data_IF_039540376221
#
_entry.id   IF_039540376221
#
_cell.length_a   1.000
_cell.length_b   1.000
_cell.length_c   1.000
_cell.angle_alpha   90.00
_cell.angle_beta   90.00
_cell.angle_gamma   90.00
#
_symmetry.space_group_name_H-M   'P 1'
#
loop_
_entity.id
_entity.type
_entity.pdbx_description
1 polymer ?
#
# COMPACT_ATOMS: atom_id res chain seq x y z
N UNK A 1 -64.19 7.80 -8.22
CA UNK A 1 -62.82 6.68 -8.46
C UNK A 1 -61.46 7.37 -8.43
N UNK A 2 -61.04 7.21 -7.38
CA UNK A 2 -59.91 7.21 -7.60
C UNK A 2 -59.22 7.12 -5.69
N UNK A 3 -59.00 5.45 -5.52
CA UNK A 3 -58.53 5.08 -4.38
C UNK A 3 -57.18 5.49 -3.78
N UNK A 4 -57.51 6.17 -2.53
CA UNK A 4 -56.14 6.46 -1.49
C UNK A 4 -55.30 5.00 -1.18
N UNK A 5 -53.94 5.24 -1.42
CA UNK A 5 -53.42 3.51 -0.37
C UNK A 5 -52.70 4.09 -0.19
N UNK A 6 -52.36 4.27 1.29
CA UNK A 6 -51.19 4.50 2.45
C UNK A 6 -50.50 3.46 2.29
N UNK A 7 -49.17 4.18 2.01
CA UNK A 7 -48.26 2.86 2.20
C UNK A 7 -47.70 2.28 3.55
N UNK A 8 -48.08 1.50 4.58
CA UNK A 8 -47.55 1.75 5.57
C UNK A 8 -46.27 1.14 5.82
N UNK A 9 -45.77 2.15 6.45
CA UNK A 9 -43.99 1.93 6.53
C UNK A 9 -43.85 1.08 8.09
N UNK A 10 -43.83 -0.45 7.74
CA UNK A 10 -43.30 -1.31 9.00
C UNK A 10 -42.17 -0.65 9.70
N UNK A 11 -41.97 0.19 10.48
CA UNK A 11 -40.42 0.35 11.59
C UNK A 11 -40.74 -1.08 12.10
N UNK A 12 -39.68 -1.77 11.56
CA UNK A 12 -39.34 -2.78 12.38
C UNK A 12 -37.77 -2.15 13.58
N UNK A 13 -38.37 -2.25 14.58
CA UNK A 13 -37.41 -1.83 16.05
C UNK A 13 -36.79 -2.82 16.17
N UNK A 14 -35.83 -2.74 16.07
CA UNK A 14 -34.66 -3.42 16.33
C UNK A 14 -34.16 -3.06 17.95
N UNK A 15 -34.84 -3.36 18.93
CA UNK A 15 -34.58 -3.91 20.53
C UNK A 15 -33.07 -3.86 20.22
N UNK A 16 -32.04 -3.15 20.61
CA UNK A 16 -30.72 -3.70 20.91
C UNK A 16 -30.58 -3.90 22.11
N UNK A 17 -30.80 -5.90 22.62
CA UNK A 17 -30.75 -6.41 23.66
C UNK A 17 -28.97 -6.44 23.77
N UNK A 18 -28.19 -5.30 24.41
CA UNK A 18 -27.11 -5.34 25.07
C UNK A 18 -27.03 -7.01 26.14
N UNK A 19 -27.20 -8.01 25.39
CA UNK A 19 -26.47 -9.22 26.36
C UNK A 19 -25.11 -8.99 26.56
N UNK A 20 -24.82 -8.50 28.19
CA UNK A 20 -24.04 -8.34 28.43
C UNK A 20 -23.38 -9.77 28.98
N UNK A 21 -22.68 -9.80 27.82
CA UNK A 21 -22.21 -11.20 27.78
C UNK A 21 -21.00 -11.64 28.59
N UNK A 22 -21.02 -12.54 30.02
CA UNK A 22 -20.58 -13.10 30.89
C UNK A 22 -19.82 -13.35 29.76
N UNK A 23 -18.14 -13.17 30.69
CA UNK A 23 -17.04 -13.48 29.54
C UNK A 23 -17.05 -14.98 29.70
N UNK A 24 -17.29 -15.41 28.86
CA UNK A 24 -17.27 -16.98 28.52
C UNK A 24 -15.37 -16.92 28.49
N UNK A 25 -14.66 -17.61 29.22
CA UNK A 25 -13.27 -17.99 29.58
C UNK A 25 -13.08 -18.70 27.85
N UNK A 26 -12.12 -17.86 26.67
CA UNK A 26 -11.67 -18.58 25.81
C UNK A 26 -10.89 -19.93 26.28
N UNK A 27 -11.33 -21.10 25.48
CA UNK A 27 -10.77 -21.93 25.90
C UNK A 27 -9.06 -22.09 24.92
N UNK A 28 -7.46 -22.28 26.23
CA UNK A 28 -6.53 -22.05 25.64
C UNK A 28 -6.09 -22.65 24.77
N UNK A 29 -5.60 -22.23 23.52
CA UNK A 29 -5.43 -23.07 22.22
C UNK A 29 -4.43 -23.37 22.83
N UNK A 30 -3.61 -24.84 22.44
CA UNK A 30 -2.10 -25.12 21.83
C UNK A 30 -2.25 -25.60 20.58
N UNK A 31 -1.39 -25.31 19.66
CA UNK A 31 -1.04 -26.09 18.84
C UNK A 31 0.63 -25.89 18.16
N UNK A 32 0.57 -27.24 17.99
CA UNK A 32 2.16 -27.48 16.81
C UNK A 32 2.80 -26.87 15.84
N UNK A 33 3.09 -25.72 15.50
CA UNK A 33 3.48 -25.66 14.15
C UNK A 33 4.68 -26.06 13.22
N UNK A 34 4.84 -25.90 12.26
CA UNK A 34 6.06 -26.44 11.53
C UNK A 34 6.88 -24.97 11.46
N UNK A 35 8.14 -24.32 11.67
CA UNK A 35 8.69 -23.33 11.42
C UNK A 35 9.37 -22.64 12.78
N UNK A 36 8.71 -22.93 13.79
CA UNK A 36 8.76 -22.37 15.03
C UNK A 36 9.96 -23.19 15.91
N UNK A 37 11.21 -22.51 16.34
CA UNK A 37 12.40 -22.69 16.86
C UNK A 37 12.09 -23.13 18.41
N UNK A 38 11.09 -22.27 19.10
CA UNK A 38 11.33 -22.37 20.46
C UNK A 38 9.31 -22.11 20.77
N UNK A 39 8.71 -22.00 21.95
CA UNK A 39 7.54 -21.80 22.08
C UNK A 39 7.08 -20.44 22.14
N UNK A 40 6.13 -19.94 21.47
CA UNK A 40 5.36 -18.87 21.35
C UNK A 40 4.33 -18.84 22.31
N UNK A 41 3.93 -17.79 22.96
CA UNK A 41 2.24 -17.27 23.42
C UNK A 41 2.27 -16.39 23.50
N UNK A 42 0.77 -16.25 22.80
CA UNK A 42 -0.37 -15.46 22.10
C UNK A 42 -1.14 -14.86 23.89
N UNK A 43 -1.35 -13.81 24.20
CA UNK A 43 -2.33 -13.42 24.87
C UNK A 43 -3.11 -12.11 24.00
N UNK A 44 -4.61 -12.51 24.48
CA UNK A 44 -5.58 -11.22 23.80
C UNK A 44 -6.07 -10.58 24.47
N UNK A 45 -5.88 -9.10 24.68
CA UNK A 45 -6.53 -8.76 25.27
C UNK A 45 -8.21 -8.47 25.34
N UNK A 46 -8.41 -7.61 26.23
CA UNK A 46 -10.71 -7.44 26.31
C UNK A 46 -10.84 -6.99 24.60
N UNK A 47 -9.98 -6.37 23.64
CA UNK A 47 -9.81 -5.76 22.66
C UNK A 47 -9.81 -6.71 21.73
N UNK A 48 -9.60 -7.86 21.66
CA UNK A 48 -8.62 -8.98 20.93
C UNK A 48 -7.47 -8.52 20.65
N UNK A 49 -6.81 -7.71 20.94
CA UNK A 49 -5.21 -7.28 20.69
C UNK A 49 -4.40 -8.26 21.07
N UNK A 50 -3.58 -8.85 19.89
CA UNK A 50 -2.23 -9.78 20.74
C UNK A 50 -1.41 -9.30 20.65
N UNK A 51 -1.11 -9.96 22.23
CA UNK A 51 0.65 -9.37 22.59
C UNK A 51 0.97 -11.20 22.40
N UNK A 52 2.14 -10.62 21.51
CA UNK A 52 2.88 -11.89 21.15
C UNK A 52 4.23 -12.05 22.12
N UNK A 53 4.35 -13.31 22.85
CA UNK A 53 5.56 -13.11 23.38
C UNK A 53 6.52 -13.89 22.91
N UNK A 54 7.95 -14.34 22.75
CA UNK A 54 8.61 -15.35 21.63
C UNK A 54 10.40 -14.97 22.67
N UNK A 55 10.83 -16.16 22.34
CA UNK A 55 12.07 -16.13 23.15
C UNK A 55 13.02 -15.72 22.01
N UNK A 56 13.10 -15.72 20.81
CA UNK A 56 13.76 -15.00 19.32
C UNK A 56 13.13 -14.19 18.41
N UNK A 57 13.42 -13.37 17.77
CA UNK A 57 12.95 -12.04 16.63
C UNK A 57 12.24 -13.63 15.51
N UNK A 58 12.96 -14.18 15.33
CA UNK A 58 12.54 -15.45 13.86
C UNK A 58 10.88 -15.77 14.49
N UNK A 59 11.03 -16.30 15.60
CA UNK A 59 9.45 -16.74 16.32
C UNK A 59 8.59 -15.63 16.34
N UNK A 60 9.09 -14.53 16.62
CA UNK A 60 8.06 -13.41 16.99
C UNK A 60 7.66 -12.81 15.86
N UNK A 61 8.01 -12.70 14.68
CA UNK A 61 7.56 -12.64 13.35
C UNK A 61 7.24 -13.21 12.50
N UNK A 62 7.14 -14.69 12.31
CA UNK A 62 6.38 -15.61 12.39
C UNK A 62 5.31 -15.83 12.98
N UNK A 63 5.04 -15.84 14.31
CA UNK A 63 3.78 -15.56 14.70
C UNK A 63 3.15 -14.53 14.81
N UNK A 64 3.64 -13.17 14.53
CA UNK A 64 3.01 -11.82 13.90
C UNK A 64 2.34 -12.00 12.65
N UNK A 65 3.18 -12.78 11.74
CA UNK A 65 2.16 -13.07 10.06
C UNK A 65 1.32 -13.82 10.49
N UNK A 66 1.46 -15.29 11.31
CA UNK A 66 0.24 -16.67 11.55
C UNK A 66 -0.99 -15.67 11.93
N UNK A 67 -0.74 -15.09 13.09
CA UNK A 67 -2.45 -14.48 13.68
C UNK A 67 -2.59 -13.20 13.08
N UNK A 68 -2.03 -13.06 12.23
CA UNK A 68 -2.51 -11.45 11.20
C UNK A 68 -3.33 -12.01 9.80
N UNK A 69 -2.82 -13.17 9.34
CA UNK A 69 -3.60 -14.18 8.62
C UNK A 69 -4.64 -15.00 9.24
N UNK A 70 -4.46 -15.33 10.61
CA UNK A 70 -5.51 -15.98 10.89
C UNK A 70 -6.95 -14.71 11.42
N UNK A 71 -6.73 -13.86 11.78
CA UNK A 71 -7.58 -12.49 11.92
C UNK A 71 -8.12 -11.96 10.65
N UNK A 72 -7.47 -12.07 9.60
CA UNK A 72 -7.53 -11.19 8.25
C UNK A 72 -7.23 -11.45 6.89
N UNK A 73 -7.09 -12.87 7.00
CA UNK A 73 -6.33 -13.53 5.43
C UNK A 73 -7.23 -12.63 4.07
N UNK A 74 -8.54 -12.62 4.07
CA UNK A 74 -9.26 -12.19 2.79
C UNK A 74 -8.72 -10.96 2.59
N UNK A 75 -8.26 -9.87 3.74
CA UNK A 75 -7.89 -8.64 3.73
C UNK A 75 -6.06 -8.54 3.39
N UNK A 76 -5.39 -9.60 4.02
CA UNK A 76 -4.22 -9.58 3.09
C UNK A 76 -3.82 -10.28 1.85
N UNK A 77 -4.77 -11.08 1.29
CA UNK A 77 -4.77 -11.56 0.01
C UNK A 77 -5.09 -10.46 -0.89
N UNK A 78 -6.16 -9.49 -0.75
CA UNK A 78 -6.34 -8.83 -1.38
C UNK A 78 -5.63 -7.63 -1.61
N UNK A 79 -5.11 -7.35 -0.40
CA UNK A 79 -3.91 -6.14 -0.44
C UNK A 79 -2.40 -7.22 -1.38
N UNK A 80 -1.85 -8.17 -1.31
CA UNK A 80 -0.97 -8.50 -2.24
C UNK A 80 -1.35 -8.61 -3.57
N UNK A 81 -3.18 -8.65 -3.85
CA UNK A 81 -3.01 -8.92 -5.36
C UNK A 81 -3.19 -7.19 -5.95
N UNK A 82 -3.45 -6.36 -5.17
CA UNK A 82 -3.60 -4.88 -5.02
C UNK A 82 -2.13 -4.73 -5.58
N UNK A 83 -1.19 -5.24 -4.76
CA UNK A 83 0.38 -4.77 -4.98
C UNK A 83 1.07 -5.13 -5.62
N UNK A 84 0.85 -6.68 -6.38
CA UNK A 84 1.38 -7.38 -7.78
C UNK A 84 0.73 -7.35 -8.46
N UNK A 85 -0.30 -6.81 -9.08
CA UNK A 85 -1.03 -6.85 -10.46
C UNK A 85 -1.92 -8.56 -10.16
N UNK A 86 -2.43 -8.44 -9.63
CA UNK A 86 -3.08 -9.76 -9.10
C UNK A 86 -5.12 -9.86 -9.21
N UNK A 87 -5.23 -8.73 -9.27
CA UNK A 87 -6.73 -8.71 -9.17
C UNK A 87 -7.99 -9.37 -10.59
N UNK A 88 -6.55 -9.08 -11.81
CA UNK A 88 -7.82 -9.19 -12.89
C UNK A 88 -7.78 -11.26 -12.78
N UNK A 89 -7.10 -12.08 -11.98
CA UNK A 89 -7.12 -13.76 -12.15
C UNK A 89 -8.66 -13.45 -11.43
N UNK A 90 -8.96 -12.84 -10.29
CA UNK A 90 -9.96 -12.83 -9.49
C UNK A 90 -11.39 -12.37 -9.79
N UNK A 91 -11.17 -11.13 -10.18
CA UNK A 91 -12.49 -9.86 -10.83
C UNK A 91 -12.38 -9.69 -12.15
N UNK A 92 -11.92 -10.14 -12.99
CA UNK A 92 -11.64 -10.26 -14.68
C UNK A 92 -11.15 -8.96 -15.13
N UNK A 93 -11.28 -8.60 -16.38
CA UNK A 93 -10.90 -8.24 -17.19
C UNK A 93 -11.01 -6.79 -16.56
N UNK A 94 -11.45 -6.00 -16.16
CA UNK A 94 -11.61 -4.93 -15.31
C UNK A 94 -11.16 -4.20 -14.87
N UNK A 95 -9.82 -4.63 -14.32
CA UNK A 95 -8.83 -5.02 -13.24
C UNK A 95 -7.70 -5.23 -14.22
N UNK A 96 -7.39 -5.28 -15.60
CA UNK A 96 -6.23 -5.43 -16.19
C UNK A 96 -5.19 -3.99 -16.23
N UNK A 97 -6.17 -2.75 -16.67
CA UNK A 97 -5.25 -1.65 -16.57
C UNK A 97 -5.00 -1.12 -15.36
N UNK A 98 -5.62 -1.58 -14.06
CA UNK A 98 -5.09 -1.31 -12.99
C UNK A 98 -3.51 -2.67 -12.54
N UNK A 99 -3.61 -3.62 -13.13
CA UNK A 99 -2.70 -4.71 -12.42
C UNK A 99 -1.78 -3.96 -13.41
N UNK A 100 -1.95 -3.89 -14.69
CA UNK A 100 -0.34 -3.09 -15.19
C UNK A 100 -0.09 -2.41 -14.67
N UNK A 101 -0.26 -1.08 -14.05
CA UNK A 101 0.55 -0.18 -13.24
C UNK A 101 0.95 -0.75 -11.62
N UNK A 102 0.11 -1.95 -11.22
CA UNK A 102 1.18 -2.43 -10.34
C UNK A 102 2.15 -2.77 -10.68
N UNK A 103 2.32 -3.65 -11.60
CA UNK A 103 3.51 -4.54 -12.64
C UNK A 103 4.28 -3.29 -12.83
N UNK A 104 3.87 -2.13 -13.91
CA UNK A 104 5.06 -1.32 -14.05
C UNK A 104 5.59 -0.50 -12.67
N UNK A 105 5.62 -0.62 -11.49
CA UNK A 105 5.47 -0.09 -10.29
C UNK A 105 6.48 -1.28 -9.34
N UNK A 106 6.49 -2.22 -10.11
CA UNK A 106 7.39 -3.31 -9.52
C UNK A 106 8.77 -2.82 -9.28
N UNK A 107 9.27 -2.80 -7.59
CA UNK A 107 11.03 -2.82 -8.08
C UNK A 107 11.74 -3.49 -8.61
N UNK A 108 12.78 -2.97 -9.27
CA UNK A 108 13.62 -3.61 -10.65
C UNK A 108 14.90 -3.52 -10.00
N UNK A 109 15.04 -2.59 -8.97
CA UNK A 109 16.47 -2.40 -8.69
C UNK A 109 17.52 -3.81 -7.75
N UNK A 110 18.59 -3.25 -7.13
CA UNK A 110 18.87 -4.02 -6.60
C UNK A 110 18.54 -4.49 -4.96
N UNK A 111 17.84 -6.05 -4.76
CA UNK A 111 17.57 -6.53 -3.77
C UNK A 111 18.03 -6.30 -2.68
N UNK A 112 19.72 -6.13 -2.31
CA UNK A 112 20.47 -6.63 -1.54
C UNK A 112 20.17 -5.05 -0.59
N UNK A 113 20.41 -4.09 -1.74
CA UNK A 113 20.20 -2.45 -1.31
C UNK A 113 18.65 -1.96 -1.14
N UNK A 114 17.70 -2.84 -1.29
CA UNK A 114 16.57 -2.86 -0.55
C UNK A 114 16.63 -2.99 0.37
N UNK A 115 16.88 -4.09 0.92
CA UNK A 115 16.61 -4.81 2.18
C UNK A 115 17.57 -4.13 3.29
N UNK A 116 18.73 -3.31 2.70
CA UNK A 116 19.69 -2.83 3.85
C UNK A 116 19.37 -1.53 4.06
N UNK A 117 18.28 -1.42 3.52
CA UNK A 117 17.36 0.02 3.56
C UNK A 117 16.74 0.23 4.50
N UNK A 118 15.75 -1.19 5.10
CA UNK A 118 14.80 -0.72 6.03
C UNK A 118 15.47 -0.76 7.55
N UNK A 119 16.38 -1.95 7.56
CA UNK A 119 16.96 -2.50 9.03
C UNK A 119 18.13 -3.28 8.90
N UNK A 120 18.88 -4.01 9.53
CA UNK A 120 20.32 -4.60 9.24
C UNK A 120 19.73 -6.30 9.15
N UNK A 121 18.36 -6.43 9.81
CA UNK A 121 17.39 -7.19 9.96
C UNK A 121 16.35 -7.56 8.84
N UNK A 122 16.28 -6.60 8.26
CA UNK A 122 15.12 -7.03 7.50
C UNK A 122 14.24 -7.77 6.74
N UNK A 123 15.23 -8.26 5.90
CA UNK A 123 15.05 -9.63 5.08
C UNK A 123 14.22 -11.09 5.79
N UNK A 124 15.43 -11.33 7.14
CA UNK A 124 14.93 -11.64 7.99
C UNK A 124 13.59 -11.77 8.67
N UNK A 125 13.66 -10.48 8.81
CA UNK A 125 12.20 -10.50 9.51
C UNK A 125 10.79 -10.87 8.94
N UNK A 126 11.45 -10.11 7.67
CA UNK A 126 10.42 -10.40 6.45
C UNK A 126 9.35 -11.81 6.40
N UNK A 127 10.94 -12.43 5.72
CA UNK A 127 10.73 -13.71 5.73
C UNK A 127 10.27 -14.41 6.75
N UNK A 128 10.19 -14.52 8.12
CA UNK A 128 9.85 -15.04 9.14
C UNK A 128 8.15 -14.93 8.97
N UNK A 129 7.81 -13.21 9.21
CA UNK A 129 6.60 -13.20 9.06
C UNK A 129 5.66 -13.48 7.57
N UNK A 130 6.14 -13.96 6.32
CA UNK A 130 5.63 -14.65 5.20
C UNK A 130 5.78 -16.04 5.88
N UNK A 131 6.34 -16.23 6.43
CA UNK A 131 6.30 -18.00 6.56
C UNK A 131 5.27 -18.15 7.59
N UNK A 132 5.36 -17.54 8.64
CA UNK A 132 3.79 -17.09 9.31
C UNK A 132 2.69 -17.12 8.64
N UNK A 133 2.34 -16.16 8.21
CA UNK A 133 1.14 -16.27 7.31
C UNK A 133 1.03 -17.49 6.18
N UNK A 134 1.53 -18.20 5.60
CA UNK A 134 2.01 -19.23 4.58
C UNK A 134 1.85 -20.26 5.68
N UNK A 135 1.99 -20.93 6.89
CA UNK A 135 2.08 -21.34 7.58
C UNK A 135 0.33 -21.31 7.96
N UNK A 136 -0.26 -20.92 8.36
CA UNK A 136 -1.60 -20.40 8.52
C UNK A 136 -2.69 -20.53 6.74
N UNK A 137 -2.09 -20.41 5.93
CA UNK A 137 -2.48 -20.56 4.38
C UNK A 137 -2.74 -22.10 4.63
N UNK A 138 -1.51 -22.72 4.53
CA UNK A 138 -1.26 -24.11 4.71
C UNK A 138 -1.88 -24.91 5.57
N UNK A 139 -2.36 -24.57 6.56
CA UNK A 139 -3.05 -25.01 8.28
C UNK A 139 -4.31 -25.05 7.65
N UNK A 140 -5.22 -24.68 6.77
CA UNK A 140 -6.09 -24.79 5.88
C UNK A 140 -6.41 -26.05 5.12
N UNK A 141 -5.66 -26.62 5.10
CA UNK A 141 -5.56 -28.03 4.00
C UNK A 141 -6.71 -27.62 2.65
N UNK A 142 -6.58 -27.16 2.09
CA UNK A 142 -7.81 -26.46 1.35
C UNK A 142 -9.47 -26.01 1.45
N UNK A 143 -9.43 -26.26 2.61
CA UNK A 143 -10.61 -25.27 3.18
C UNK A 143 -10.55 -24.02 3.20
N UNK A 144 -11.74 -23.00 1.95
CA UNK A 144 -11.71 -21.86 2.39
C UNK A 144 -12.37 -21.36 3.59
N UNK A 145 -12.09 -20.40 3.85
CA UNK A 145 -12.49 -19.45 4.91
C UNK A 145 -13.83 -18.76 4.36
N UNK A 146 -14.82 -18.22 4.87
CA UNK A 146 -15.90 -17.66 4.12
C UNK A 146 -16.05 -17.16 2.87
N UNK A 147 -15.26 -16.11 3.49
CA UNK A 147 -15.33 -14.40 2.50
C UNK A 147 -14.48 -15.54 1.27
N UNK A 148 -13.72 -16.65 1.28
CA UNK A 148 -13.29 -16.74 0.09
C UNK A 148 -14.06 -17.94 -0.61
N UNK A 149 -15.06 -18.37 0.03
CA UNK A 149 -15.76 -19.31 -0.14
C UNK A 149 -17.24 -18.47 -1.53
N UNK A 150 -17.43 -17.15 -0.49
CA UNK A 150 -18.22 -16.70 -1.19
C UNK A 150 -17.61 -15.83 -2.66
N UNK A 151 -16.27 -15.70 -2.25
CA UNK A 151 -15.39 -14.78 -3.28
C UNK A 151 -15.23 -15.82 -4.71
N UNK A 152 -15.79 -16.95 -4.40
CA UNK A 152 -14.81 -18.24 -5.35
C UNK A 152 -13.89 -18.08 -5.73
N UNK A 153 -12.65 -18.29 -5.14
CA UNK A 153 -11.00 -18.13 -5.27
C UNK A 153 -10.59 -18.58 -3.63
N UNK A 154 -8.88 -18.76 -3.93
CA UNK A 154 -8.31 -19.78 -3.04
C UNK A 154 -7.61 -18.48 -2.84
N UNK A 155 -6.39 -18.54 -1.18
CA UNK A 155 -5.81 -17.45 -1.27
C UNK A 155 -4.41 -17.82 -1.59
N UNK A 156 -3.60 -16.85 -1.95
CA UNK A 156 -2.17 -17.10 -2.39
C UNK A 156 -1.28 -16.76 -1.46
N UNK A 157 -0.28 -17.87 -1.48
CA UNK A 157 0.91 -17.80 -0.61
C UNK A 157 1.77 -16.41 -1.08
N UNK A 158 2.31 -15.92 0.07
CA UNK A 158 2.83 -14.87 -0.28
C UNK A 158 4.29 -15.26 -0.16
N UNK A 159 5.10 -14.19 -1.11
CA UNK A 159 6.62 -14.03 -0.50
C UNK A 159 7.16 -12.82 -0.18
N UNK A 160 8.50 -12.64 0.60
CA UNK A 160 8.98 -11.46 0.79
C UNK A 160 8.40 -10.10 0.14
N UNK A 161 9.07 -10.37 -1.13
CA UNK A 161 8.46 -9.22 -2.24
C UNK A 161 7.43 -8.61 -2.25
N UNK A 162 6.57 -9.58 -1.64
CA UNK A 162 5.03 -8.74 -1.62
C UNK A 162 4.68 -7.54 -0.72
N UNK A 163 5.47 -8.16 0.28
CA UNK A 163 5.63 -6.88 1.56
C UNK A 163 5.72 -5.45 1.10
N UNK A 164 7.13 -5.68 0.10
CA UNK A 164 7.90 -4.41 -0.12
C UNK A 164 6.97 -3.61 -1.39
N UNK A 165 5.94 -4.21 -1.72
CA UNK A 165 5.07 -3.94 -2.82
C UNK A 165 5.12 -2.28 -2.85
N UNK A 166 5.21 -1.44 -4.17
CA UNK A 166 5.16 0.05 -4.22
C UNK A 166 3.82 0.91 -4.23
N UNK A 167 2.73 -0.59 -4.33
CA UNK A 167 1.70 0.30 -4.72
C UNK A 167 0.72 1.19 -3.75
N UNK A 168 1.19 0.61 -2.47
CA UNK A 168 0.90 1.68 -1.04
C UNK A 168 1.59 2.66 -1.13
N UNK A 169 2.82 2.50 -1.17
CA UNK A 169 3.66 4.02 -1.37
C UNK A 169 3.03 5.19 -3.10
N UNK A 170 3.04 4.73 -3.88
CA UNK A 170 2.46 5.17 -4.92
C UNK A 170 1.30 5.65 -4.88
N UNK A 171 0.35 5.53 -3.97
CA UNK A 171 -1.19 5.70 -3.05
C UNK A 171 -0.45 6.62 -2.53
N UNK A 172 0.28 6.83 -1.43
CA UNK A 172 0.42 8.22 -0.71
C UNK A 172 1.44 9.22 -1.02
N UNK A 173 1.87 8.70 -2.41
CA UNK A 173 2.52 9.86 -2.61
C UNK A 173 2.01 11.09 -3.33
N UNK A 174 1.45 10.28 -4.38
CA UNK A 174 0.19 11.34 -4.71
C UNK A 174 0.33 12.56 -5.90
N UNK A 175 1.38 13.05 -5.96
CA UNK A 175 1.46 14.34 -6.57
C UNK A 175 1.92 14.66 -8.16
N UNK A 176 1.54 13.35 -8.57
CA UNK A 176 1.62 13.07 -10.45
C UNK A 176 0.19 13.89 -10.88
N UNK A 177 -1.00 13.54 -10.16
CA UNK A 177 -2.43 14.22 -10.14
C UNK A 177 -1.91 16.08 -10.13
N UNK A 178 -1.61 16.14 -8.86
CA UNK A 178 -1.18 18.00 -8.90
C UNK A 178 -0.54 18.02 -10.47
N UNK A 179 0.69 17.51 -10.83
CA UNK A 179 1.56 17.94 -12.06
C UNK A 179 0.47 18.15 -13.21
N UNK A 180 -0.64 16.95 -13.29
CA UNK A 180 -1.74 17.46 -14.38
C UNK A 180 -2.89 18.33 -13.86
N UNK A 181 -3.19 17.97 -12.91
CA UNK A 181 -4.07 19.50 -12.73
C UNK A 181 -3.51 21.24 -13.01
N UNK A 182 -2.49 20.67 -12.94
CA UNK A 182 -1.19 22.15 -12.87
C UNK A 182 -1.23 22.60 -14.38
N UNK A 183 -0.70 21.42 -15.21
CA UNK A 183 -0.86 21.03 -16.54
C UNK A 183 -1.88 21.61 -17.29
N UNK A 184 -2.98 21.36 -16.96
CA UNK A 184 -4.38 21.51 -17.42
C UNK A 184 -5.12 23.31 -16.68
N UNK A 185 -4.69 23.81 -15.76
CA UNK A 185 -4.34 25.25 -15.28
C UNK A 185 -4.25 25.92 -16.37
N UNK A 186 -2.53 25.30 -16.20
CA UNK A 186 -2.14 26.35 -16.63
C UNK A 186 -2.53 26.76 -18.79
N UNK A 187 -3.12 25.66 -18.60
CA UNK A 187 -3.51 25.73 -20.57
C UNK A 187 -4.80 26.26 -20.37
N UNK A 188 -5.99 26.21 -19.58
CA UNK A 188 -6.82 26.83 -19.18
C UNK A 188 -6.75 29.00 -18.80
N UNK A 189 -5.93 29.14 -18.07
CA UNK A 189 -5.91 30.01 -17.12
C UNK A 189 -4.78 30.92 -18.04
N UNK A 190 -3.64 30.59 -17.86
CA UNK A 190 -2.42 31.00 -18.32
C UNK A 190 -1.49 30.90 -17.15
N UNK A 191 -0.19 30.41 -17.46
CA UNK A 191 0.79 30.50 -16.59
C UNK A 191 1.05 31.32 -15.40
N UNK A 192 1.00 32.98 -15.50
CA UNK A 192 0.73 33.97 -14.62
C UNK A 192 -0.44 33.80 -13.52
N UNK A 193 -1.22 33.19 -14.68
CA UNK A 193 -2.78 33.37 -13.25
C UNK A 193 -2.58 31.73 -12.27
N UNK A 194 -1.94 30.70 -12.55
CA UNK A 194 -1.52 29.88 -12.04
C UNK A 194 -0.52 30.00 -10.94
N UNK A 195 0.72 30.48 -11.25
CA UNK A 195 1.83 31.15 -10.38
C UNK A 195 0.73 32.20 -9.40
N UNK A 196 0.35 33.09 -9.56
CA UNK A 196 -0.45 33.70 -8.57
C UNK A 196 -1.21 32.62 -7.45
N UNK A 197 -2.50 32.09 -8.39
CA UNK A 197 -3.17 31.14 -7.41
C UNK A 197 -2.58 29.81 -6.51
N UNK A 198 -1.84 29.40 -7.48
CA UNK A 198 -1.57 28.17 -6.67
C UNK A 198 0.35 28.06 -6.77
N UNK A 199 1.08 29.57 -6.35
CA UNK A 199 2.46 28.82 -6.18
C UNK A 199 3.20 27.87 -5.26
N UNK A 200 4.27 27.12 -5.85
CA UNK A 200 4.96 26.29 -5.70
C UNK A 200 5.50 26.65 -4.01
N UNK A 201 6.20 25.46 -3.34
CA UNK A 201 6.35 25.65 -2.21
C UNK A 201 7.96 24.81 -1.84
N UNK A 202 9.28 24.95 -1.86
CA UNK A 202 9.19 26.54 -1.78
C UNK A 202 9.47 27.52 -2.99
N UNK A 203 9.37 28.75 -3.20
CA UNK A 203 9.18 29.30 -4.52
C UNK A 203 9.73 28.95 -5.87
N UNK A 204 9.79 28.17 -6.66
CA UNK A 204 10.24 28.13 -8.16
C UNK A 204 9.32 28.70 -9.33
N UNK A 205 10.17 29.18 -10.47
CA UNK A 205 9.05 29.91 -11.77
C UNK A 205 8.96 28.63 -12.23
N UNK A 206 7.71 28.62 -12.74
CA UNK A 206 7.09 27.64 -13.51
C UNK A 206 7.52 27.94 -14.80
N UNK A 207 8.27 26.76 -15.44
CA UNK A 207 8.49 26.64 -16.71
C UNK A 207 7.97 25.43 -17.77
N UNK A 208 7.81 25.99 -18.89
CA UNK A 208 6.69 24.66 -19.76
C UNK A 208 7.79 24.60 -20.69
N UNK A 209 8.38 23.23 -20.90
CA UNK A 209 9.79 22.91 -21.38
C UNK A 209 9.21 23.42 -22.91
N UNK A 210 10.30 23.30 -24.03
CA UNK A 210 10.52 24.15 -25.22
C UNK A 210 9.51 22.77 -25.49
N UNK A 211 8.52 23.36 -26.77
CA UNK A 211 7.81 22.33 -27.56
C UNK A 211 7.19 21.22 -27.30
N UNK A 212 6.18 21.11 -25.75
CA UNK A 212 5.54 20.61 -25.32
C UNK A 212 4.19 21.48 -25.46
N UNK A 213 2.86 21.01 -25.90
CA UNK A 213 1.25 21.55 -25.50
C UNK A 213 1.44 20.88 -24.60
N UNK A 214 0.64 21.51 -23.72
CA UNK A 214 -0.23 21.14 -22.75
C UNK A 214 -1.51 20.98 -23.04
N UNK A 215 -2.13 21.16 -23.88
CA UNK A 215 -3.12 20.45 -24.44
C UNK A 215 -2.66 18.67 -24.78
N UNK A 216 -1.85 18.36 -24.93
CA UNK A 216 -1.72 17.00 -25.01
C UNK A 216 -1.91 16.16 -23.41
N UNK A 217 -1.54 16.54 -21.88
CA UNK A 217 -1.69 16.52 -20.97
C UNK A 217 -3.01 16.80 -20.59
N UNK A 218 -3.83 15.71 -20.02
CA UNK A 218 -4.91 15.49 -19.40
C UNK A 218 -5.67 14.30 -18.43
N UNK A 219 -6.84 14.41 -17.88
CA UNK A 219 -6.90 13.71 -16.63
C UNK A 219 -7.25 12.24 -17.37
N UNK A 220 -7.48 11.97 -18.73
CA UNK A 220 -6.98 10.57 -19.58
C UNK A 220 -5.83 10.19 -19.46
N UNK A 221 -4.82 10.71 -18.92
CA UNK A 221 -3.13 10.19 -19.11
C UNK A 221 -3.00 9.45 -17.83
N UNK A 222 -3.88 9.92 -16.61
CA UNK A 222 -3.56 9.33 -15.47
C UNK A 222 -4.67 8.43 -15.36
N UNK A 223 -5.74 7.63 -15.98
CA UNK A 223 -7.05 7.48 -15.61
C UNK A 223 -6.84 6.35 -14.99
N UNK A 224 -5.83 5.32 -16.13
CA UNK A 224 -4.77 3.98 -15.17
C UNK A 224 -4.73 3.60 -14.05
N UNK A 225 -3.31 4.88 -14.03
CA UNK A 225 -2.67 5.37 -12.81
C UNK A 225 -3.61 5.43 -11.89
N UNK A 226 -5.09 6.00 -11.68
CA UNK A 226 -5.95 6.38 -11.02
C UNK A 226 -6.41 5.18 -10.42
N UNK A 227 -7.13 4.43 -11.64
CA UNK A 227 -7.44 2.72 -11.27
C UNK A 227 -6.38 2.23 -10.48
N UNK A 228 -5.37 2.35 -10.63
CA UNK A 228 -4.07 1.50 -9.78
C UNK A 228 -4.36 1.90 -7.96
N UNK A 229 -4.51 3.60 -8.07
CA UNK A 229 -4.64 3.67 -6.39
C UNK A 229 -5.32 4.10 -5.85
N UNK A 230 -6.60 4.39 -6.79
CA UNK A 230 -7.68 4.81 -6.11
C UNK A 230 -8.70 3.26 -4.68
N UNK A 231 -8.93 4.06 -3.96
CA UNK A 231 -9.22 3.37 -2.76
C UNK A 231 -10.82 3.45 -3.15
N UNK A 232 -11.73 2.16 -2.90
CA UNK A 232 -13.20 2.65 -2.88
C UNK A 232 -13.50 3.80 -1.62
N UNK A 233 -13.64 5.04 -2.59
CA UNK A 233 -14.12 6.00 -1.29
C UNK A 233 -15.38 6.13 -1.09
N UNK A 234 -15.63 6.58 0.10
CA UNK A 234 -16.56 7.23 1.03
C UNK A 234 -16.43 8.34 0.72
N UNK A 235 -17.33 9.38 0.73
CA UNK A 235 -17.28 10.96 0.78
C UNK A 235 -16.63 11.15 2.43
N UNK A 236 -15.35 11.97 2.45
CA UNK A 236 -14.11 12.37 3.60
C UNK A 236 -13.05 12.89 3.12
N UNK A 237 -12.61 14.18 3.84
CA UNK A 237 -11.23 14.46 4.37
C UNK A 237 -10.61 13.15 4.51
N UNK A 238 -8.87 13.74 3.36
CA UNK A 238 -7.90 13.26 4.34
C UNK A 238 -7.35 14.22 4.82
N UNK A 239 -6.19 13.96 5.75
CA UNK A 239 -5.92 14.44 7.00
C UNK A 239 -4.81 14.00 7.69
N UNK A 240 -4.19 14.42 8.93
CA UNK A 240 -3.48 14.06 10.32
C UNK A 240 -2.94 14.83 10.92
N UNK A 241 -2.75 14.74 12.40
CA UNK A 241 -2.48 15.31 13.38
C UNK A 241 -1.40 14.37 14.10
N UNK A 242 -0.13 15.13 14.25
CA UNK A 242 0.90 14.80 15.15
C UNK A 242 1.42 15.56 16.47
N UNK A 243 1.11 15.99 17.62
CA UNK A 243 1.72 16.79 18.88
C UNK A 243 2.80 15.82 19.39
N UNK A 244 3.89 16.48 19.75
CA UNK A 244 4.95 16.38 20.97
C UNK A 244 4.56 17.42 22.00
N UNK A 245 4.98 17.52 22.97
CA UNK A 245 4.88 18.06 24.20
C UNK A 245 6.08 17.67 24.70
N UNK A 246 6.98 18.57 25.15
CA UNK A 246 8.06 18.22 26.06
C UNK A 246 7.56 18.39 27.42
N UNK A 247 8.36 17.33 27.87
CA UNK A 247 8.08 17.24 29.82
C UNK A 247 7.95 18.32 30.82
N UNK A 248 8.73 19.55 30.05
CA UNK A 248 8.64 20.87 30.82
C UNK A 248 7.68 21.63 31.11
N UNK A 249 6.66 21.08 29.74
CA UNK A 249 5.09 21.48 29.71
C UNK A 249 4.04 20.62 30.31
N UNK A 250 4.37 19.28 30.91
CA UNK A 250 3.58 18.82 31.15
C UNK A 250 3.67 17.80 32.66
N UNK A 251 2.89 17.42 33.13
CA UNK A 251 2.31 17.52 34.73
C UNK A 251 2.93 16.32 35.31
N UNK A 252 3.90 15.23 34.46
CA UNK A 252 4.00 14.22 34.64
C UNK A 252 6.14 14.57 34.48
N UNK A 253 6.24 15.70 34.06
CA UNK A 253 7.56 15.73 33.43
C UNK A 253 8.11 15.32 32.67
N UNK A 254 7.09 14.23 31.75
CA UNK A 254 7.42 12.69 30.97
C UNK A 254 6.83 13.45 29.17
N UNK A 255 7.79 13.40 28.26
CA UNK A 255 7.01 13.89 27.30
C UNK A 255 5.82 13.18 26.60
N UNK A 256 4.76 13.79 26.27
CA UNK A 256 3.81 13.83 25.67
C UNK A 256 3.32 13.53 23.82
N UNK A 257 3.20 12.34 23.51
CA UNK A 257 3.04 12.15 21.77
C UNK A 257 1.48 11.51 21.85
N UNK A 258 0.91 12.57 21.18
CA UNK A 258 -0.62 12.50 20.20
C UNK A 258 0.05 12.33 18.77
N UNK A 259 -0.53 11.00 18.18
CA UNK A 259 -0.08 10.51 16.86
C UNK A 259 -1.64 10.11 16.60
N UNK A 260 -2.39 11.02 15.36
CA UNK A 260 -3.76 10.79 14.77
C UNK A 260 -3.88 10.61 13.26
N UNK A 261 -3.03 9.67 13.12
CA UNK A 261 -3.19 9.75 11.08
C UNK A 261 -4.55 9.48 10.56
N UNK A 262 -5.35 10.39 9.57
CA UNK A 262 -6.46 10.21 9.23
C UNK A 262 -6.29 9.59 7.83
N UNK A 263 -7.23 8.13 8.18
CA UNK A 263 -7.50 6.80 6.68
C UNK A 263 -9.04 6.75 6.59
N UNK A 264 -9.02 6.17 5.45
CA UNK A 264 -10.34 5.90 5.32
C UNK A 264 -10.75 5.07 6.00
N UNK A 265 -11.94 5.33 6.89
CA UNK A 265 -12.68 4.31 7.60
C UNK A 265 -12.95 2.69 6.43
N UNK A 266 -12.14 1.62 6.56
CA UNK A 266 -12.44 0.36 6.15
C UNK A 266 -13.10 -0.53 7.32
N UNK A 267 -13.65 -2.04 6.83
CA UNK A 267 -13.99 -2.99 7.35
C UNK A 267 -13.44 -4.23 6.20
N UNK A 268 -12.58 -4.22 6.53
CA UNK A 268 -11.50 -4.37 7.79
C UNK A 268 -10.52 -3.19 8.02
N UNK A 269 -10.16 -2.38 9.18
CA UNK A 269 -9.82 -1.53 9.37
C UNK A 269 -8.11 -1.92 9.07
N UNK A 270 -7.83 -0.43 8.04
CA UNK A 270 -6.47 -0.74 7.61
C UNK A 270 -5.07 -0.83 9.14
N UNK A 271 -5.37 -0.32 10.06
CA UNK A 271 -4.45 -0.67 11.08
C UNK A 271 -5.02 -2.26 11.93
N UNK A 272 -3.70 -2.57 12.38
CA UNK A 272 -3.79 -3.77 13.51
C UNK A 272 -2.86 -3.38 14.27
N UNK A 273 -3.37 -3.22 15.60
CA UNK A 273 -3.17 -3.29 16.73
C UNK A 273 -2.28 -4.44 16.84
N UNK A 274 -1.14 -4.32 17.52
CA UNK A 274 -0.35 -5.52 17.92
C UNK A 274 0.58 -5.33 19.21
N UNK A 275 1.22 -6.48 20.24
CA UNK A 275 2.63 -5.76 21.12
C UNK A 275 2.90 -7.15 20.98
N UNK A 276 4.59 -6.78 20.41
CA UNK A 276 5.80 -7.69 20.00
C UNK A 276 6.79 -7.73 21.46
N UNK A 277 7.03 -9.10 21.82
CA UNK A 277 8.08 -8.93 22.60
C UNK A 277 8.80 -10.38 22.75
N UNK A 278 10.17 -10.26 22.44
CA UNK A 278 11.61 -10.85 22.83
C UNK A 278 12.37 -10.15 22.66
N UNK A 279 13.88 -10.60 23.20
CA UNK A 279 15.31 -10.03 23.32
C UNK A 279 15.26 -9.27 21.93
N UNK A 280 15.53 -7.83 22.73
CA UNK A 280 15.29 -6.45 21.98
C UNK A 280 14.45 -6.25 20.92
N UNK A 281 13.44 -6.52 21.28
CA UNK A 281 11.75 -6.14 21.11
C UNK A 281 11.25 -5.90 22.63
N UNK A 282 10.24 -4.61 22.87
CA UNK A 282 9.22 -4.48 23.54
C UNK A 282 8.61 -3.57 23.04
N UNK A 283 7.71 -3.77 21.98
CA UNK A 283 7.32 -2.69 21.08
C UNK A 283 5.81 -3.05 21.13
N UNK A 284 4.67 -1.71 21.37
CA UNK A 284 3.45 -1.93 21.11
C UNK A 284 2.79 -0.59 20.04
N UNK A 285 1.77 -0.79 19.36
CA UNK A 285 1.09 0.03 18.65
C UNK A 285 0.44 -1.01 17.41
N UNK A 286 0.91 0.60 16.50
CA UNK A 286 -0.01 -0.18 15.10
C UNK A 286 0.56 -0.39 13.65
N UNK A 287 0.69 -1.09 12.82
CA UNK A 287 1.17 -0.96 11.11
C UNK A 287 -0.40 -1.36 10.53
N UNK A 288 0.30 -1.74 9.30
CA UNK A 288 -0.26 -2.03 8.37
C UNK A 288 -0.36 -3.91 8.74
N UNK A 289 -1.78 -4.39 8.17
CA UNK A 289 -1.72 -6.32 8.21
C UNK A 289 -0.77 -6.68 7.49
N UNK A 290 -0.42 -6.07 6.00
CA UNK A 290 0.42 -6.79 5.08
C UNK A 290 2.15 -6.73 5.12
N UNK A 291 2.41 -5.85 6.84
CA UNK A 291 3.86 -5.50 6.84
C UNK A 291 4.20 -6.11 8.11
N UNK A 292 5.32 -6.23 8.70
CA UNK A 292 6.34 -6.43 9.95
C UNK A 292 6.32 -5.75 10.81
N UNK A 293 6.54 -6.04 12.43
CA UNK A 293 6.83 -4.85 12.98
C UNK A 293 5.42 -3.92 13.01
N UNK A 294 6.05 -2.52 13.53
CA UNK A 294 5.15 -1.62 14.26
C UNK A 294 5.67 -0.21 13.77
N UNK A 295 4.27 0.09 12.73
CA UNK A 295 4.64 1.62 12.39
C UNK A 295 4.34 2.59 13.03
N UNK A 296 3.81 2.86 13.91
CA UNK A 296 3.43 4.12 14.90
C UNK A 296 2.97 3.60 16.37
N UNK A 297 3.44 3.77 16.96
CA UNK A 297 3.42 3.29 18.91
C UNK A 297 4.59 3.70 19.80
N UNK A 298 4.69 2.71 20.69
CA UNK A 298 5.90 3.22 21.29
C UNK A 298 6.74 1.55 22.12
N UNK A 299 7.32 1.91 22.53
CA UNK A 299 8.73 0.87 23.53
C UNK A 299 9.05 1.63 24.49
N UNK A 300 9.55 0.47 25.33
CA UNK A 300 10.12 1.00 26.51
C UNK A 300 10.63 2.79 26.60
N UNK A 301 11.12 3.07 25.32
CA UNK A 301 12.14 4.46 25.66
C UNK A 301 11.65 5.40 24.92
N UNK A 302 10.63 5.43 24.16
CA UNK A 302 10.21 6.34 23.42
C UNK A 302 8.40 6.00 22.35
N UNK A 303 8.23 6.81 22.60
CA UNK A 303 7.37 7.18 21.12
C UNK A 303 7.40 7.69 19.83
N UNK A 304 6.60 7.50 19.00
CA UNK A 304 6.95 7.67 17.32
C UNK A 304 5.36 7.25 16.48
N UNK A 305 5.72 7.93 15.80
CA UNK A 305 4.45 8.22 14.50
C UNK A 305 5.02 8.81 13.44
N UNK A 306 3.95 8.63 12.92
CA UNK A 306 4.13 10.07 11.43
C UNK A 306 2.89 10.21 10.82
N UNK A 307 2.91 11.13 9.85
CA UNK A 307 1.75 11.87 9.41
C UNK A 307 2.80 12.00 7.70
N UNK A 308 1.62 12.11 7.15
CA UNK A 308 1.98 12.85 5.63
C UNK A 308 2.57 14.05 5.37
N UNK A 309 3.41 14.28 4.34
CA UNK A 309 4.20 15.37 4.17
C UNK A 309 3.93 15.20 2.91
N UNK A 310 3.21 16.98 2.24
CA UNK A 310 3.10 17.07 0.55
C UNK A 310 4.37 17.42 -0.14
N UNK A 311 5.40 16.92 -0.26
CA UNK A 311 6.35 16.81 -1.26
C UNK A 311 6.29 16.41 -2.79
N UNK A 312 7.40 16.66 -3.45
CA UNK A 312 7.44 16.60 -4.92
C UNK A 312 8.32 15.00 -4.72
N UNK A 313 7.64 14.34 -5.69
CA UNK A 313 7.92 13.08 -5.68
C UNK A 313 7.90 12.19 -6.47
N UNK A 314 7.48 13.06 -7.64
CA UNK A 314 6.82 12.48 -8.85
C UNK A 314 6.90 13.00 -9.85
N UNK A 315 7.07 12.80 -11.02
CA UNK A 315 7.43 13.36 -12.49
C UNK A 315 6.38 12.93 -13.40
N UNK A 316 5.95 13.72 -14.18
CA UNK A 316 5.43 13.20 -15.24
C UNK A 316 6.13 13.69 -16.72
N UNK A 317 6.88 12.45 -17.27
CA UNK A 317 7.69 12.69 -18.81
C UNK A 317 6.48 12.90 -19.83
N UNK A 318 5.86 13.51 -20.82
CA UNK A 318 5.76 13.65 -22.16
C UNK A 318 6.46 13.07 -23.30
N UNK A 319 6.79 12.32 -23.59
CA UNK A 319 7.86 11.18 -24.19
C UNK A 319 7.59 11.46 -25.91
N UNK A 320 8.43 12.42 -26.61
CA UNK A 320 7.74 12.20 -28.05
C UNK A 320 8.29 10.75 -28.63
N UNK A 321 7.10 9.54 -29.17
CA UNK A 321 7.10 8.63 -29.98
C UNK A 321 7.37 8.95 -31.49
N UNK A 322 8.38 8.24 -31.69
CA UNK A 322 8.98 8.29 -33.24
C UNK A 322 7.53 7.79 -34.27
N UNK A 323 6.95 8.58 -35.10
CA UNK A 323 6.15 8.65 -35.75
C UNK A 323 6.08 7.13 -37.09
N UNK A 324 7.72 6.84 -37.59
CA UNK A 324 7.48 6.45 -38.16
C UNK A 324 8.34 4.79 -37.81
N UNK A 325 8.27 4.73 -36.25
CA UNK A 325 8.68 3.89 -35.44
C UNK A 325 7.94 3.53 -34.21
N UNK A 326 6.55 2.95 -33.64
CA UNK A 326 6.09 3.17 -32.42
C UNK A 326 6.58 2.96 -31.39
N UNK A 327 7.89 1.67 -31.61
CA UNK A 327 8.74 1.41 -30.81
C UNK A 327 10.19 2.11 -30.05
N UNK A 328 9.90 3.41 -30.67
CA UNK A 328 11.30 4.25 -29.87
C UNK A 328 10.43 5.64 -29.48
N UNK A 329 11.48 6.39 -28.66
CA UNK A 329 11.03 7.40 -28.03
C UNK A 329 11.91 8.43 -28.21
N UNK A 330 12.30 9.85 -28.41
CA UNK A 330 13.09 10.75 -28.41
C UNK A 330 14.12 11.13 -27.12
N UNK A 331 15.07 11.03 -27.31
CA UNK A 331 15.57 11.32 -25.38
C UNK A 331 17.08 11.64 -26.55
N UNK A 332 17.67 13.05 -25.61
CA UNK A 332 18.42 13.73 -26.08
C UNK A 332 19.01 14.00 -27.33
N UNK A 333 18.49 14.32 -28.23
CA UNK A 333 18.29 14.30 -29.80
C UNK A 333 18.45 12.83 -30.54
N UNK A 334 17.94 12.08 -29.82
CA UNK A 334 17.87 10.88 -30.30
C UNK A 334 17.32 9.53 -30.35
N UNK A 335 16.54 8.94 -31.26
CA UNK A 335 15.72 8.35 -31.41
C UNK A 335 16.08 6.37 -30.39
N UNK A 336 15.90 5.94 -29.61
CA UNK A 336 15.73 5.59 -28.62
C UNK A 336 15.02 4.26 -28.37
N UNK A 337 14.76 2.74 -28.32
CA UNK A 337 13.83 1.77 -27.68
C UNK A 337 13.24 2.13 -27.04
N UNK A 338 12.06 1.97 -26.64
CA UNK A 338 11.52 1.92 -25.51
C UNK A 338 11.87 0.17 -24.91
N UNK A 339 12.35 0.11 -23.62
CA UNK A 339 12.46 -1.42 -22.82
C UNK A 339 11.10 -2.12 -23.07
N UNK A 340 11.16 -3.20 -23.31
CA UNK A 340 9.37 -4.20 -22.80
C UNK A 340 9.98 -5.31 -22.58
N UNK A 341 9.21 -5.36 -21.34
CA UNK A 341 9.33 -6.66 -20.85
C UNK A 341 8.18 -7.63 -21.13
N UNK A 342 8.06 -8.48 -21.73
CA UNK A 342 7.33 -9.51 -21.77
C UNK A 342 6.28 -10.26 -21.24
N UNK A 343 5.52 -10.00 -20.37
CA UNK A 343 4.36 -11.17 -18.99
C UNK A 343 3.29 -11.76 -20.17
N UNK A 344 2.98 -12.33 -18.70
CA UNK A 344 1.35 -12.70 -19.34
C UNK A 344 0.47 -12.16 -17.61
N UNK A 345 -0.47 -12.46 -18.08
CA UNK A 345 -1.52 -11.57 -17.28
C UNK A 345 -2.91 -12.73 -17.42
N UNK A 346 -3.08 -13.42 -15.75
CA UNK A 346 -4.35 -14.25 -15.72
C UNK A 346 -5.57 -13.27 -15.63
N UNK A 347 -6.52 -13.47 -16.61
CA UNK A 347 -7.32 -12.99 -16.14
C UNK A 347 -9.39 -13.89 -16.22
N UNK A 348 -9.79 -13.53 -15.04
CA UNK A 348 -10.96 -14.48 -14.93
C UNK A 348 -11.70 -14.45 -15.98
N UNK A 349 -12.10 -15.40 -16.79
CA UNK A 349 -13.26 -15.11 -18.01
C UNK A 349 -13.18 -14.44 -19.16
N UNK A 350 -11.58 -14.44 -19.23
CA UNK A 350 -10.76 -13.86 -20.42
C UNK A 350 -10.76 -14.62 -21.33
N UNK A 351 -10.57 -14.22 -22.60
CA UNK A 351 -10.33 -15.53 -23.48
C UNK A 351 -11.71 -15.08 -24.55
N UNK A 352 -11.52 -15.43 -25.82
CA UNK A 352 -12.63 -15.23 -26.55
C UNK A 352 -14.24 -15.98 -26.33
N UNK A 353 -14.48 -16.94 -25.55
CA UNK A 353 -15.13 -17.95 -25.21
C UNK A 353 -15.78 -18.18 -23.90
N UNK A 354 -15.22 -17.30 -22.72
CA UNK A 354 -14.82 -17.51 -21.43
C UNK A 354 -15.26 -16.65 -20.67
N UNK A 355 -16.90 -15.94 -21.27
CA UNK A 355 -17.29 -14.68 -20.37
C UNK A 355 -18.17 -15.59 -19.93
N UNK A 356 -18.13 -15.12 -18.64
CA UNK A 356 -18.59 -16.11 -17.55
C UNK A 356 -18.35 -17.42 -16.72
N UNK A 357 -17.23 -17.42 -16.97
CA UNK A 357 -16.35 -18.52 -16.25
C UNK A 357 -15.51 -18.13 -15.32
N UNK A 358 -15.75 -18.77 -14.05
CA UNK A 358 -15.02 -18.44 -12.98
C UNK A 358 -13.24 -19.00 -13.23
N UNK A 359 -12.85 -19.21 -14.05
CA UNK A 359 -11.44 -19.72 -14.58
C UNK A 359 -10.45 -18.71 -14.77
N UNK A 360 -9.38 -18.66 -14.64
CA UNK A 360 -8.62 -17.49 -15.30
C UNK A 360 -7.97 -17.81 -16.26
N UNK A 361 -7.65 -17.12 -17.48
CA UNK A 361 -6.65 -17.18 -18.77
C UNK A 361 -5.76 -16.48 -18.78
N UNK A 362 -4.48 -16.86 -19.09
CA UNK A 362 -2.93 -16.21 -19.33
C UNK A 362 -3.34 -15.44 -20.62
N UNK A 363 -3.44 -14.16 -20.76
CA UNK A 363 -2.75 -13.34 -21.78
C UNK A 363 -1.98 -12.69 -22.08
N UNK A 364 -1.08 -12.37 -23.18
CA UNK A 364 0.11 -11.28 -23.09
C UNK A 364 0.10 -10.38 -22.87
N UNK A 365 1.07 -9.52 -22.02
CA UNK A 365 1.02 -8.65 -21.83
C UNK A 365 2.51 -7.96 -21.70
N UNK A 366 2.53 -6.73 -22.39
CA UNK A 366 3.94 -5.96 -22.14
C UNK A 366 3.51 -4.63 -21.54
N UNK A 367 4.99 -4.58 -20.48
CA UNK A 367 5.35 -3.58 -19.84
C UNK A 367 6.37 -2.42 -20.47
N UNK A 368 6.70 -1.04 -20.90
CA UNK A 368 7.43 -0.28 -21.52
C UNK A 368 7.67 -0.05 -20.61
N UNK A 369 8.82 0.99 -20.95
CA UNK A 369 9.64 1.90 -20.37
C UNK A 369 11.09 2.70 -21.19
N UNK A 370 10.41 3.87 -20.48
CA UNK A 370 12.18 4.61 -20.78
C UNK A 370 13.06 5.18 -19.86
N UNK A 371 13.94 5.85 -20.17
CA UNK A 371 15.16 5.80 -19.42
C UNK A 371 14.65 6.62 -18.15
N UNK A 372 13.19 7.57 -18.28
CA UNK A 372 12.20 8.04 -17.58
C UNK A 372 12.05 7.19 -16.20
N UNK A 373 11.72 6.34 -16.72
CA UNK A 373 10.70 5.75 -15.61
C UNK A 373 9.27 4.43 -16.79
N UNK A 374 8.79 3.86 -15.65
CA UNK A 374 7.49 3.18 -16.75
C UNK A 374 6.60 4.05 -17.32
N UNK A 375 6.27 3.68 -18.92
CA UNK A 375 5.43 3.97 -19.81
C UNK A 375 3.61 3.98 -18.97
N UNK A 376 3.34 5.15 -18.53
CA UNK A 376 1.99 4.44 -17.63
C UNK A 376 0.43 4.91 -18.67
N UNK A 377 0.53 5.33 -20.23
CA UNK A 377 -0.10 5.94 -20.62
C UNK A 377 0.72 6.08 -22.47
N UNK A 378 0.00 5.43 -23.25
CA UNK A 378 0.54 5.80 -25.17
C UNK A 378 -0.52 6.66 -25.70
N UNK A 379 -0.04 7.85 -26.43
CA UNK A 379 -1.51 8.35 -27.12
C UNK A 379 -0.59 8.12 -28.63
N UNK A 380 -1.38 7.12 -29.66
CA UNK A 380 -0.85 6.85 -30.85
C UNK A 380 -1.24 7.86 -32.11
N UNK A 381 -2.00 8.65 -31.26
CA UNK A 381 -2.44 9.71 -32.45
C UNK A 381 -2.07 10.88 -32.70
N UNK A 382 -1.10 11.33 -30.98
CA UNK A 382 -0.15 12.76 -31.01
C UNK A 382 1.16 11.57 -31.12
N UNK A 383 1.44 10.42 -31.06
CA UNK A 383 3.07 10.63 -31.11
C UNK A 383 3.55 10.77 -29.36
N UNK A 384 2.86 10.32 -28.56
CA UNK A 384 3.28 10.70 -27.03
C UNK A 384 2.99 9.30 -26.09
N UNK A 385 3.97 9.47 -25.67
CA UNK A 385 3.94 8.96 -24.00
C UNK A 385 4.30 9.14 -23.12
N UNK A 386 3.71 8.92 -22.03
CA UNK A 386 3.51 9.41 -20.59
C UNK A 386 4.34 8.43 -19.85
N UNK A 387 5.39 9.03 -18.94
CA UNK A 387 6.23 8.28 -18.05
C UNK A 387 6.24 8.85 -17.15
N UNK A 388 6.01 7.72 -16.24
CA UNK A 388 5.96 8.08 -14.48
C UNK A 388 7.46 7.86 -14.07
N UNK A 389 8.49 9.34 -13.41
CA UNK A 389 9.73 8.95 -12.94
C UNK A 389 9.48 9.66 -11.12
N UNK A 390 9.70 8.45 -10.48
CA UNK A 390 9.22 8.36 -9.22
C UNK A 390 10.40 8.00 -7.96
N UNK A 391 10.35 8.60 -7.29
CA UNK A 391 11.26 7.79 -6.20
C UNK A 391 11.06 6.49 -5.71
N UNK A 392 9.90 6.44 -6.07
CA UNK A 392 9.62 4.80 -5.11
C UNK A 392 10.36 3.38 -6.25
N UNK A 393 10.60 3.89 -7.33
CA UNK A 393 11.95 2.61 -7.99
C UNK A 393 12.89 2.84 -6.99
N UNK A 394 13.40 3.34 -6.17
CA UNK A 394 14.44 3.43 -5.28
C UNK A 394 14.81 2.51 -3.99
N UNK A 395 16.04 1.83 -4.17
CA UNK A 395 15.95 0.65 -2.93
C UNK A 395 15.34 2.18 -1.43
N UNK A 396 14.46 0.89 -0.72
CA UNK A 396 14.04 1.89 0.72
C UNK A 396 13.09 2.16 0.69
N UNK A 397 12.54 2.02 -0.76
CA UNK A 397 11.41 2.80 -0.53
C UNK A 397 10.12 1.89 -0.51
N UNK A 398 9.87 0.79 0.17
CA UNK A 398 8.70 0.76 0.88
C UNK A 398 8.14 1.27 2.05
N UNK A 399 6.60 2.12 2.12
CA UNK A 399 6.49 2.78 2.85
C UNK A 399 6.18 2.02 4.48
N UNK A 400 6.81 2.32 5.87
CA UNK A 400 6.35 1.92 6.84
C UNK A 400 7.22 1.08 7.05
N UNK A 401 7.58 0.40 6.22
CA UNK A 401 8.47 -0.70 6.78
C UNK A 401 10.10 -0.17 7.14
N UNK A 402 10.73 0.76 7.42
CA UNK A 402 11.64 1.41 7.95
C UNK A 402 11.93 1.47 9.62
N UNK A 403 10.50 1.47 10.03
CA UNK A 403 9.61 1.49 10.98
C UNK A 403 10.36 0.46 12.51
N UNK A 404 10.60 -0.54 11.19
CA UNK A 404 11.37 -2.14 12.10
C UNK A 404 13.16 -0.95 12.97
N UNK A 405 13.36 -0.26 12.23
CA UNK A 405 14.54 0.04 12.99
C UNK A 405 14.19 1.28 14.11
N UNK A 406 13.23 1.84 14.20
CA UNK A 406 12.77 2.83 14.88
C UNK A 406 12.15 2.39 16.23
N UNK A 407 11.18 1.18 16.01
CA UNK A 407 10.79 0.11 16.96
C UNK A 407 12.05 -0.70 17.90
N UNK A 408 13.24 -0.43 17.62
CA UNK A 408 14.19 -1.02 18.59
C UNK A 408 15.29 -0.19 18.69
N UNK A 409 14.88 1.30 19.10
CA UNK A 409 15.85 2.59 19.14
C UNK A 409 15.67 2.62 20.68
N UNK A 410 16.43 3.30 21.51
CA UNK A 410 16.52 3.19 22.64
C UNK A 410 16.88 4.58 23.24
N UNK A 411 17.77 5.72 22.30
CA UNK A 411 18.05 6.59 22.62
C UNK A 411 17.65 7.65 21.81
N UNK A 412 17.94 9.11 21.49
CA UNK A 412 17.72 9.57 20.37
C UNK A 412 18.47 9.62 19.23
N UNK A 413 20.03 9.37 19.40
CA UNK A 413 20.89 9.31 18.11
C UNK A 413 20.21 8.08 17.70
N UNK A 414 20.17 6.78 17.85
CA UNK A 414 19.46 5.85 17.30
C UNK A 414 18.52 6.08 16.39
N UNK A 415 17.76 6.66 17.17
CA UNK A 415 16.24 7.02 16.78
C UNK A 415 16.43 7.63 15.31
N UNK A 416 17.61 9.64 15.60
CA UNK A 416 17.66 9.99 14.24
C UNK A 416 18.51 9.35 13.07
N UNK A 417 19.15 8.17 13.48
CA UNK A 417 19.58 7.19 12.55
C UNK A 417 18.28 6.19 11.76
N UNK A 418 17.70 5.66 12.77
CA UNK A 418 16.69 4.83 12.38
C UNK A 418 15.38 5.55 11.17
N UNK A 419 15.02 6.81 11.78
CA UNK A 419 14.33 7.77 11.23
C UNK A 419 14.99 8.61 9.28
N UNK A 420 16.38 8.22 9.23
CA UNK A 420 16.74 8.82 8.20
C UNK A 420 16.57 7.49 7.08
N UNK A 421 16.17 6.44 7.62
CA UNK A 421 15.76 5.07 6.29
C UNK A 421 14.44 5.50 5.90
N UNK A 422 13.42 6.41 6.17
CA UNK A 422 12.43 6.91 5.76
C UNK A 422 12.63 7.71 4.19
N UNK A 423 12.70 6.80 2.71
CA UNK A 423 12.75 7.22 1.41
C UNK A 423 11.66 8.13 1.00
N UNK A 424 10.33 7.68 1.84
CA UNK A 424 8.93 7.74 1.13
C UNK A 424 8.09 7.61 2.25
N UNK A 425 6.39 8.41 2.15
CA UNK A 425 6.02 8.63 3.30
C UNK A 425 5.64 7.63 3.58
#
# INVERSE_FOLDING_TARGET
>A
MRASLAAALMLVGASAVFVESAATEIPRQQRTLSGLKAAVEILRDRWGVPHIYAQNTDDLFFAQGYITANDRLFQLDLWRRIGTGKLAEVLGPNYVPRDRIARLMRYRGDWDAEWRSYAPDAKVIVSSFVDGINAYIRSLNGQRPEEFQLAGFDPGLWTPEDVVSRVAGLQMTGNMLQEVNRAVQVSHLGLSAVELLSPPDPPVPFVVPHGLDLADISFGVVRDYMAAIGPIRFPGQQGSNNWVIDGTLSRTGKPLLANDPHRAIQLPSLRKTVHLVAPGWDVIGAGEPALPGIALGHNEYMAFGFTIVGIDQQDLYVEKVNPENPNEYLCKGAWQKFRVEHETIDVRGGGANSAGSNKAESEPFDLKFTVHGPVIYEDATRHRAYTLKWVGSLPGTAGYLPALSLAQAKNWDEFKAAAANYKVP
#
